data_IF_648506392124
#
_entry.id   IF_648506392124
#
_cell.length_a   1.000
_cell.length_b   1.000
_cell.length_c   1.000
_cell.angle_alpha   90.00
_cell.angle_beta   90.00
_cell.angle_gamma   90.00
#
_symmetry.space_group_name_H-M   'P 1'
#
loop_
_entity.id
_entity.type
_entity.pdbx_description
1 polymer ?
#
# COMPACT_ATOMS: atom_id res chain seq x y z
N UNK A 1 -4.91 0.95 -16.90
CA UNK A 1 -5.85 0.21 -16.45
C UNK A 1 -7.24 1.33 -15.94
N UNK A 2 -8.11 1.43 -16.29
CA UNK A 2 -9.51 2.51 -15.32
C UNK A 2 -9.87 2.16 -14.11
N UNK A 3 -8.95 2.95 -13.11
CA UNK A 3 -9.66 2.47 -11.81
C UNK A 3 -10.93 2.86 -11.23
N UNK A 4 -11.10 3.90 -11.48
CA UNK A 4 -12.11 3.90 -11.21
C UNK A 4 -13.28 3.42 -11.54
N UNK A 5 -14.02 3.17 -12.80
CA UNK A 5 -14.73 2.12 -13.71
C UNK A 5 -14.72 0.88 -12.63
N UNK A 6 -13.74 0.37 -12.62
CA UNK A 6 -13.31 -0.95 -11.78
C UNK A 6 -13.75 -0.88 -10.01
N UNK A 7 -13.26 0.26 -9.74
CA UNK A 7 -14.55 0.84 -8.38
C UNK A 7 -15.64 0.59 -8.46
N UNK A 8 -15.91 1.27 -9.50
CA UNK A 8 -17.72 1.57 -9.81
C UNK A 8 -18.44 -0.47 -9.82
N UNK A 9 -17.81 -0.53 -10.48
CA UNK A 9 -18.18 -2.02 -10.09
C UNK A 9 -17.53 -2.80 -8.99
N UNK A 10 -17.09 -3.11 -8.46
CA UNK A 10 -16.80 -3.36 -7.02
C UNK A 10 -18.29 -2.75 -6.41
N UNK A 11 -17.80 -1.65 -5.84
CA UNK A 11 -19.20 -1.32 -5.11
C UNK A 11 -20.51 -1.24 -5.59
N UNK A 12 -21.52 -1.47 -7.00
CA UNK A 12 -22.20 -2.30 -7.98
C UNK A 12 -22.45 -3.40 -7.32
N UNK A 13 -21.59 -4.15 -7.00
CA UNK A 13 -21.62 -5.98 -6.72
C UNK A 13 -22.73 -5.89 -5.77
N UNK A 14 -23.80 -6.99 -6.73
CA UNK A 14 -25.07 -7.57 -5.50
C UNK A 14 -24.85 -8.24 -4.28
N UNK A 15 -23.54 -8.65 -4.51
CA UNK A 15 -23.10 -9.63 -2.80
C UNK A 15 -23.12 -8.62 -1.94
N UNK A 16 -22.84 -7.50 -1.84
CA UNK A 16 -22.82 -6.32 -1.07
C UNK A 16 -24.23 -5.57 -0.08
N UNK A 17 -25.27 -6.62 -0.60
CA UNK A 17 -26.77 -6.27 -0.40
C UNK A 17 -26.89 -7.03 0.86
N UNK A 18 -25.87 -8.32 1.38
CA UNK A 18 -25.46 -9.35 2.21
C UNK A 18 -24.64 -8.62 3.39
N UNK A 19 -24.10 -7.48 3.28
CA UNK A 19 -22.71 -7.11 3.94
C UNK A 19 -24.01 -6.65 5.77
N UNK A 20 -23.41 -6.43 6.59
CA UNK A 20 -23.57 -6.27 7.60
C UNK A 20 -24.20 -4.55 7.80
N UNK A 21 -25.48 -3.84 8.58
CA UNK A 21 -25.55 -2.81 8.48
C UNK A 21 -24.46 -2.04 8.27
N UNK A 22 -23.42 -2.41 9.50
CA UNK A 22 -22.32 -1.26 9.79
C UNK A 22 -21.28 -1.25 8.78
N UNK A 23 -21.71 -2.32 7.98
CA UNK A 23 -20.40 -2.94 6.93
C UNK A 23 -21.14 -1.60 5.78
N UNK A 24 -22.43 -1.77 5.25
CA UNK A 24 -23.47 -0.89 4.67
C UNK A 24 -23.17 0.54 4.48
N UNK A 25 -23.44 0.84 5.80
CA UNK A 25 -22.81 2.28 6.20
C UNK A 25 -21.25 2.73 5.80
N UNK A 26 -20.16 1.88 6.29
CA UNK A 26 -19.26 2.21 5.14
C UNK A 26 -18.95 1.96 3.45
N UNK A 27 -19.89 1.32 2.86
CA UNK A 27 -20.02 1.67 1.67
C UNK A 27 -20.60 3.12 1.08
N UNK A 28 -21.68 3.27 1.81
CA UNK A 28 -22.19 4.71 1.63
C UNK A 28 -21.17 5.75 1.48
N UNK A 29 -20.16 5.42 2.35
CA UNK A 29 -19.45 6.92 2.31
C UNK A 29 -18.56 7.02 0.90
N UNK A 30 -18.64 6.00 0.03
CA UNK A 30 -18.05 5.96 -1.32
C UNK A 30 -16.03 5.82 -0.77
N UNK A 31 -15.42 5.46 -2.00
CA UNK A 31 -14.17 4.98 -1.96
C UNK A 31 -13.44 6.44 -2.53
N UNK A 32 -12.07 6.29 -1.93
CA UNK A 32 -10.94 6.78 -2.42
C UNK A 32 -10.17 6.18 -3.41
N UNK A 33 -9.30 6.88 -4.91
CA UNK A 33 -8.20 6.51 -4.99
C UNK A 33 -7.39 7.15 -5.22
N UNK A 34 -6.13 6.88 -6.01
CA UNK A 34 -4.91 7.86 -6.02
C UNK A 34 -4.42 7.32 -7.75
N UNK A 35 -4.73 8.65 -8.39
CA UNK A 35 -4.17 8.10 -9.89
C UNK A 35 -2.36 7.61 -10.10
N UNK A 36 -2.28 7.09 -10.04
CA UNK A 36 -1.28 6.27 -10.50
C UNK A 36 -1.09 5.73 -11.67
N UNK A 37 -0.65 6.61 -13.08
CA UNK A 37 -1.01 6.35 -14.57
C UNK A 37 0.83 5.98 -15.19
N UNK A 38 1.65 5.88 -14.31
CA UNK A 38 2.53 5.63 -15.21
C UNK A 38 3.59 5.03 -13.54
N UNK A 39 4.87 3.93 -14.08
CA UNK A 39 5.67 3.69 -13.18
C UNK A 39 6.42 4.78 -12.37
N UNK A 40 6.48 4.69 -11.30
CA UNK A 40 7.30 5.14 -9.96
C UNK A 40 8.28 4.32 -9.43
N UNK A 41 9.60 4.99 -8.93
CA UNK A 41 10.71 3.43 -8.69
C UNK A 41 9.85 3.31 -7.16
N UNK A 42 9.09 4.23 -6.43
CA UNK A 42 8.81 4.28 -5.27
C UNK A 42 7.93 4.15 -5.22
N UNK A 43 6.68 3.34 -4.12
CA UNK A 43 5.56 3.19 -3.84
C UNK A 43 5.22 3.14 -2.62
N UNK A 44 4.76 4.19 -1.85
CA UNK A 44 4.12 4.07 -0.24
C UNK A 44 2.69 3.83 -0.32
N UNK A 45 2.85 2.76 0.70
CA UNK A 45 1.20 2.13 1.10
C UNK A 45 0.49 2.80 2.41
N UNK A 46 -0.64 3.02 2.44
CA UNK A 46 -1.50 2.81 3.37
C UNK A 46 -2.34 1.85 3.64
N UNK A 47 -3.21 1.88 4.59
CA UNK A 47 -4.59 0.25 4.66
C UNK A 47 -5.54 0.54 4.05
N UNK A 48 -5.85 1.91 3.99
CA UNK A 48 -7.55 2.59 3.78
C UNK A 48 -7.50 4.03 3.64
N UNK A 49 -7.98 4.45 3.36
CA UNK A 49 -8.48 6.07 3.48
C UNK A 49 -9.29 6.29 5.10
N UNK A 50 -9.27 7.75 5.63
CA UNK A 50 -9.81 7.53 6.77
C UNK A 50 -10.87 8.48 6.05
N UNK A 51 -12.02 8.00 7.14
CA UNK A 51 -13.40 9.65 6.70
C UNK A 51 -13.43 10.33 8.07
N UNK A 52 -13.64 11.44 7.58
CA UNK A 52 -14.24 11.76 8.95
C UNK A 52 -15.66 12.37 8.61
N UNK A 53 -16.74 12.88 9.54
CA UNK A 53 -17.87 12.96 9.45
C UNK A 53 -18.16 14.45 8.58
N UNK A 54 -17.20 15.22 8.74
CA UNK A 54 -17.40 16.63 7.94
C UNK A 54 -17.17 16.58 6.74
N UNK A 55 -16.43 15.08 6.14
CA UNK A 55 -16.09 14.94 4.59
C UNK A 55 -17.23 14.50 4.26
N UNK A 56 -17.25 14.80 2.76
CA UNK A 56 -18.48 14.67 1.76
C UNK A 56 -18.53 13.11 1.66
N UNK A 57 -19.64 12.65 1.19
CA UNK A 57 -19.49 11.05 0.81
C UNK A 57 -19.52 11.35 -0.79
N UNK A 58 -19.17 9.73 -1.34
CA UNK A 58 -18.90 9.62 -2.56
C UNK A 58 -17.42 9.41 -2.83
N UNK A 59 -17.56 9.36 -4.25
CA UNK A 59 -16.05 9.13 -4.66
C UNK A 59 -15.08 10.12 -4.79
N UNK A 60 -13.73 9.87 -4.68
CA UNK A 60 -12.91 11.10 -4.70
C UNK A 60 -11.69 10.14 -5.27
N UNK A 61 -11.34 11.16 -6.47
CA UNK A 61 -10.07 11.08 -6.90
C UNK A 61 -8.92 11.65 -6.61
N UNK A 62 -7.60 11.44 -6.25
CA UNK A 62 -6.79 12.27 -6.07
C UNK A 62 -5.71 11.94 -7.14
N UNK A 63 -4.58 13.34 -7.50
CA UNK A 63 -3.52 13.31 -8.01
C UNK A 63 -2.65 13.43 -7.09
N UNK A 64 -1.86 12.00 -7.08
CA UNK A 64 -0.32 12.04 -6.76
C UNK A 64 0.54 12.77 -6.99
N UNK A 65 0.60 13.14 -7.51
CA UNK A 65 2.18 14.16 -8.07
C UNK A 65 1.50 15.66 -6.84
N UNK A 66 0.50 15.82 -7.10
CA UNK A 66 -0.29 17.07 -6.56
C UNK A 66 -0.43 17.45 -5.02
N UNK A 67 -0.22 16.11 -4.91
CA UNK A 67 -0.61 15.98 -3.16
C UNK A 67 1.06 15.76 -2.55
N UNK A 68 1.96 15.44 -3.02
CA UNK A 68 3.56 15.28 -2.93
C UNK A 68 3.93 15.90 -3.21
N UNK A 69 3.96 17.37 -4.14
CA UNK A 69 4.37 18.74 -4.51
C UNK A 69 4.66 19.34 -3.29
N UNK A 70 6.31 19.93 -3.45
CA UNK A 70 7.15 20.54 -1.90
C UNK A 70 6.04 21.77 -1.43
N UNK A 71 5.49 22.59 -2.44
CA UNK A 71 4.53 23.82 -2.75
C UNK A 71 3.58 23.38 -2.03
N UNK A 72 3.22 22.14 -2.12
CA UNK A 72 1.48 22.24 -2.07
C UNK A 72 1.25 22.42 -0.45
N UNK A 73 0.33 22.75 -0.01
CA UNK A 73 -0.35 23.48 1.24
C UNK A 73 -0.29 22.24 2.70
N UNK A 74 0.35 23.28 3.68
CA UNK A 74 0.15 22.09 4.36
C UNK A 74 -0.75 21.32 5.32
N UNK A 75 -0.76 20.02 5.45
CA UNK A 75 -1.69 18.99 5.37
C UNK A 75 -1.15 18.05 6.21
N UNK A 76 -1.55 17.67 7.63
CA UNK A 76 -1.36 16.89 8.72
C UNK A 76 -0.95 15.78 8.46
N UNK A 77 -1.67 14.84 7.49
CA UNK A 77 -1.49 13.34 6.81
C UNK A 77 0.19 13.78 5.92
N UNK A 78 -0.23 14.37 4.88
CA UNK A 78 0.62 14.53 3.42
C UNK A 78 2.08 15.05 3.95
N UNK A 79 2.17 16.24 4.60
CA UNK A 79 3.04 16.83 4.90
C UNK A 79 4.28 16.03 5.64
N UNK A 80 4.03 15.42 6.44
CA UNK A 80 4.55 13.90 6.93
C UNK A 80 5.59 13.44 5.82
N UNK A 81 4.66 12.91 4.96
CA UNK A 81 4.80 12.09 3.54
C UNK A 81 5.77 12.47 2.90
N UNK A 82 5.53 13.89 2.85
CA UNK A 82 6.55 14.46 1.64
C UNK A 82 7.52 14.84 2.18
N UNK A 83 7.98 15.21 3.69
CA UNK A 83 9.29 15.25 4.25
C UNK A 83 10.11 14.22 4.25
N UNK A 84 9.62 12.78 3.85
CA UNK A 84 10.24 11.91 3.85
C UNK A 84 10.99 11.75 2.38
N UNK A 85 10.89 12.17 1.66
CA UNK A 85 10.92 12.24 -0.08
C UNK A 85 11.92 13.02 -0.67
N UNK A 86 11.97 14.49 0.27
CA UNK A 86 13.01 15.38 -0.01
C UNK A 86 13.75 15.87 0.98
N UNK A 87 15.09 16.31 0.50
CA UNK A 87 15.93 17.48 1.42
C UNK A 87 16.71 18.18 0.30
N UNK A 88 17.97 18.72 0.48
CA UNK A 88 18.55 19.77 -0.04
C UNK A 88 19.28 19.18 -1.36
N UNK A 89 19.27 18.26 -1.31
CA UNK A 89 20.16 17.55 -2.04
C UNK A 89 19.29 16.08 -3.21
N UNK A 90 18.73 15.59 -2.47
CA UNK A 90 17.26 14.53 -2.90
C UNK A 90 16.03 15.02 -3.44
N UNK A 91 15.59 14.69 -3.98
CA UNK A 91 13.78 14.77 -4.58
C UNK A 91 13.59 13.88 -5.23
N UNK A 92 12.98 12.91 -4.82
CA UNK A 92 11.75 11.30 -4.90
C UNK A 92 10.75 11.47 -5.25
N UNK A 93 10.15 13.04 -5.35
CA UNK A 93 9.16 12.98 -5.36
C UNK A 93 8.07 12.59 -6.62
N UNK A 94 9.12 12.87 -7.49
CA UNK A 94 8.35 12.37 -9.18
C UNK A 94 8.35 11.05 -9.22
N UNK A 95 9.65 10.52 -8.55
CA UNK A 95 9.52 8.78 -8.66
C UNK A 95 8.50 8.20 -8.10
N UNK A 96 7.78 9.00 -7.02
CA UNK A 96 7.10 8.59 -5.64
C UNK A 96 5.25 7.68 -6.72
N UNK A 97 4.90 6.78 -6.00
CA UNK A 97 3.12 6.58 -6.13
C UNK A 97 3.30 6.80 -4.68
N UNK A 98 1.62 6.56 -4.65
CA UNK A 98 0.98 6.81 -3.31
C UNK A 98 -0.71 5.67 -3.60
N UNK A 99 -0.83 4.82 -2.63
CA UNK A 99 -2.29 4.28 -2.83
C UNK A 99 -2.34 3.54 -1.55
N UNK A 100 -3.71 3.64 -0.63
CA UNK A 100 -4.33 2.80 -0.02
C UNK A 100 -4.20 1.43 -0.61
N UNK A 101 -3.86 0.12 0.21
CA UNK A 101 -4.56 -1.39 -0.32
C UNK A 101 -5.86 -1.32 -0.40
N UNK A 102 -6.65 -0.90 0.17
CA UNK A 102 -8.41 -0.67 0.45
C UNK A 102 -8.46 0.23 -0.11
N UNK A 103 -9.51 0.37 -0.90
CA UNK A 103 -10.08 1.73 -1.47
C UNK A 103 -11.34 2.48 0.03
N UNK A 104 -12.06 1.67 0.62
CA UNK A 104 -13.32 2.25 1.00
C UNK A 104 -12.75 2.80 2.72
N UNK A 105 -13.46 3.97 2.84
CA UNK A 105 -13.43 5.16 3.67
C UNK A 105 -13.81 4.64 5.49
N UNK A 106 -12.64 4.23 6.41
CA UNK A 106 -12.86 4.21 7.88
C UNK A 106 -11.45 4.10 8.37
N UNK A 107 -11.89 5.22 9.80
CA UNK A 107 -10.59 5.73 10.31
C UNK A 107 -10.59 4.42 11.35
N UNK A 108 -11.54 3.55 11.55
CA UNK A 108 -11.07 2.55 13.38
C UNK A 108 -10.55 1.14 12.35
N UNK A 109 -9.64 0.99 12.75
CA UNK A 109 -9.15 -0.16 11.65
C UNK A 109 -9.41 -1.68 12.48
N UNK A 110 -10.05 -1.44 13.39
CA UNK A 110 -11.47 -2.80 14.14
C UNK A 110 -12.30 -3.00 13.27
N UNK A 111 -12.24 -1.90 12.75
CA UNK A 111 -13.92 -2.06 11.72
C UNK A 111 -13.68 -3.58 11.13
N UNK A 112 -12.15 -3.33 10.41
CA UNK A 112 -12.15 -4.58 8.90
C UNK A 112 -11.84 -5.70 9.66
N UNK A 113 -11.53 -6.11 11.36
CA UNK A 113 -11.76 -7.44 11.37
C UNK A 113 -13.42 -7.69 12.01
N UNK A 114 -14.06 -6.88 12.52
CA UNK A 114 -14.91 -7.30 12.83
C UNK A 114 -16.47 -7.34 12.38
N UNK A 115 -16.37 -6.15 11.11
CA UNK A 115 -16.99 -6.54 10.20
C UNK A 115 -16.95 -7.15 8.68
N UNK A 116 -15.81 -6.85 8.24
CA UNK A 116 -15.40 -7.22 6.94
C UNK A 116 -14.96 -8.67 7.00
N UNK A 117 -13.90 -9.02 7.50
CA UNK A 117 -12.78 -9.94 7.79
C UNK A 117 -13.72 -11.08 8.45
N UNK A 118 -15.17 -11.19 9.12
CA UNK A 118 -15.87 -11.96 9.67
C UNK A 118 -16.86 -12.43 9.83
N UNK A 119 -17.25 -12.13 7.89
CA UNK A 119 -18.14 -12.22 6.98
C UNK A 119 -17.57 -13.17 5.59
N UNK A 120 -17.95 -14.07 5.19
CA UNK A 120 -17.75 -14.29 3.69
C UNK A 120 -18.13 -13.33 2.45
N UNK A 121 -18.83 -12.30 2.66
CA UNK A 121 -19.42 -11.39 1.53
C UNK A 121 -18.19 -10.27 1.95
N UNK A 122 -18.07 -9.73 2.92
CA UNK A 122 -17.01 -9.00 3.41
C UNK A 122 -15.22 -9.34 3.03
N UNK A 123 -15.17 -10.43 3.14
CA UNK A 123 -13.80 -10.99 2.28
C UNK A 123 -13.56 -11.14 1.36
N UNK A 124 -14.84 -11.45 1.02
CA UNK A 124 -15.23 -10.83 -1.48
C UNK A 124 -14.77 -9.49 -1.35
N UNK A 125 -15.48 -9.19 -0.43
CA UNK A 125 -15.52 -7.38 -0.91
C UNK A 125 -13.34 -6.44 -0.54
N UNK A 126 -13.20 -7.36 0.11
CA UNK A 126 -11.65 -7.32 0.42
C UNK A 126 -11.01 -7.41 -0.39
N UNK A 127 -10.92 -8.96 -1.16
CA UNK A 127 -10.48 -9.57 -2.12
C UNK A 127 -10.26 -8.58 -3.38
N UNK A 128 -11.90 -8.62 -3.96
CA UNK A 128 -12.11 -7.45 -4.93
C UNK A 128 -11.47 -6.52 -4.88
N UNK A 129 -11.09 -5.43 -3.88
CA UNK A 129 -9.99 -4.34 -3.72
C UNK A 129 -8.52 -4.95 -3.74
N UNK A 130 -8.06 -5.99 -2.97
CA UNK A 130 -6.76 -6.15 -3.05
C UNK A 130 -6.31 -6.65 -4.39
N UNK A 131 -7.20 -7.34 -5.02
CA UNK A 131 -7.12 -8.21 -6.66
C UNK A 131 -6.86 -6.84 -7.48
N UNK A 132 -7.77 -5.59 -6.96
CA UNK A 132 -7.26 -4.34 -7.70
C UNK A 132 -6.04 -4.04 -7.57
N UNK A 133 -6.10 -3.62 -6.51
CA UNK A 133 -4.47 -3.25 -6.31
C UNK A 133 -3.06 -3.97 -6.63
N UNK A 134 -3.31 -5.20 -6.49
CA UNK A 134 -2.38 -6.26 -7.00
C UNK A 134 -2.09 -5.88 -8.43
N UNK A 135 -3.02 -5.56 -9.26
CA UNK A 135 -3.05 -5.53 -10.72
C UNK A 135 -2.60 -3.80 -10.71
N UNK A 136 -3.11 -2.67 -10.13
CA UNK A 136 -2.15 -1.51 -10.22
C UNK A 136 -0.85 -1.87 -9.67
N UNK A 137 -0.41 -2.39 -8.61
CA UNK A 137 0.94 -2.45 -8.22
C UNK A 137 1.76 -3.33 -9.71
N UNK A 138 1.37 -4.56 -10.06
CA UNK A 138 2.24 -5.22 -11.25
C UNK A 138 2.28 -4.71 -12.34
N UNK A 139 1.23 -4.12 -12.98
CA UNK A 139 1.15 -3.54 -14.17
C UNK A 139 1.06 -2.36 -14.84
N UNK A 140 0.53 -0.76 -13.47
CA UNK A 140 0.98 0.42 -13.61
C UNK A 140 2.44 0.81 -12.87
N UNK A 141 2.14 0.70 -11.68
CA UNK A 141 3.52 1.35 -10.58
C UNK A 141 4.69 0.36 -11.11
N UNK A 142 4.46 -0.75 -11.01
CA UNK A 142 6.19 -1.33 -11.02
C UNK A 142 6.97 -1.14 -10.55
N UNK A 143 7.31 -0.65 -8.92
CA UNK A 143 7.91 -0.03 -8.31
C UNK A 143 9.09 -0.58 -8.09
N UNK A 144 10.67 -0.22 -7.66
CA UNK A 144 11.67 -0.89 -6.99
C UNK A 144 11.51 -1.63 -6.03
N UNK A 145 11.00 -0.41 -4.83
CA UNK A 145 11.03 0.05 -3.82
C UNK A 145 9.34 0.22 -2.73
N UNK A 146 9.05 -0.47 -2.40
CA UNK A 146 7.60 -0.09 -1.49
C UNK A 146 7.93 -0.21 0.28
N UNK A 147 7.14 1.02 0.52
CA UNK A 147 7.13 1.55 1.85
C UNK A 147 6.14 1.41 2.51
N UNK A 148 5.52 0.09 3.18
CA UNK A 148 4.29 -0.28 3.86
C UNK A 148 4.76 0.20 5.35
N UNK A 149 3.72 1.25 5.48
CA UNK A 149 3.56 2.39 6.37
C UNK A 149 2.80 1.76 7.14
N UNK A 150 1.99 0.62 7.36
CA UNK A 150 1.19 0.29 8.27
C UNK A 150 0.67 -1.27 9.27
N UNK A 151 1.58 -1.78 10.09
CA UNK A 151 1.92 -2.91 10.87
C UNK A 151 0.94 -4.24 9.56
N UNK A 152 -0.44 -3.65 10.09
CA UNK A 152 -0.93 -4.51 10.03
C UNK A 152 -1.52 -5.06 8.17
N UNK A 153 -0.86 -4.09 7.26
CA UNK A 153 -0.68 -4.14 5.75
C UNK A 153 0.35 -5.39 5.54
N UNK A 154 1.15 -5.39 6.44
CA UNK A 154 2.26 -6.53 5.82
C UNK A 154 1.69 -7.72 5.74
N UNK A 155 0.60 -8.19 5.96
CA UNK A 155 -0.13 -9.66 6.23
C UNK A 155 -0.57 -9.74 5.08
N UNK A 156 -1.05 -8.62 4.37
CA UNK A 156 -1.61 -8.73 2.95
C UNK A 156 -0.91 -8.69 1.70
N UNK A 157 0.75 -8.20 2.05
CA UNK A 157 1.58 -8.49 0.91
C UNK A 157 2.21 -10.38 1.05
N UNK A 158 1.58 -10.92 1.79
CA UNK A 158 1.93 -12.08 2.44
C UNK A 158 3.25 -12.45 3.40
N UNK A 159 3.37 -11.15 4.04
CA UNK A 159 4.64 -11.41 5.31
C UNK A 159 3.86 -12.77 6.06
N UNK A 160 3.05 -12.68 6.59
CA UNK A 160 2.33 -13.78 7.72
C UNK A 160 2.45 -15.36 7.40
N UNK A 161 2.31 -15.50 6.06
CA UNK A 161 2.37 -16.73 4.59
C UNK A 161 2.84 -17.69 5.80
N UNK A 162 4.25 -17.95 5.83
CA UNK A 162 4.36 -18.82 6.33
C UNK A 162 4.19 -19.29 7.98
N UNK A 163 4.31 -18.14 8.78
CA UNK A 163 3.60 -18.19 10.29
C UNK A 163 2.42 -18.67 10.77
N UNK A 164 1.29 -17.92 9.56
CA UNK A 164 0.05 -17.79 10.01
C UNK A 164 -0.78 -18.08 8.78
N UNK A 165 -0.22 -18.39 7.62
CA UNK A 165 -0.86 -19.06 6.13
C UNK A 165 -1.76 -17.82 6.05
N UNK A 166 -1.82 -16.43 5.92
CA UNK A 166 -2.22 -15.46 5.88
C UNK A 166 -1.34 -15.37 4.19
N UNK A 167 -2.15 -15.56 3.06
CA UNK A 167 -1.51 -15.54 1.86
C UNK A 167 -1.81 -14.52 1.02
N UNK A 168 -3.39 -14.05 1.01
CA UNK A 168 -3.56 -12.88 0.03
C UNK A 168 -2.90 -12.09 -1.09
N UNK A 169 -2.46 -11.39 -1.29
CA UNK A 169 -1.29 -11.12 -2.11
C UNK A 169 -0.22 -12.19 -2.56
N UNK A 170 0.07 -12.65 -1.64
CA UNK A 170 0.96 -13.80 -1.89
C UNK A 170 2.17 -13.66 -2.27
N UNK A 171 2.68 -12.25 -2.22
CA UNK A 171 3.93 -12.03 -2.84
C UNK A 171 5.18 -13.08 -1.25
N UNK A 172 6.22 -13.52 -2.26
CA UNK A 172 7.25 -14.46 -1.76
C UNK A 172 8.28 -13.33 -1.06
N UNK A 173 8.44 -13.50 0.05
CA UNK A 173 9.30 -12.05 1.05
C UNK A 173 10.52 -12.82 1.96
N UNK A 174 12.25 -12.52 1.37
CA UNK A 174 13.19 -13.05 1.94
C UNK A 174 13.61 -11.79 2.57
N UNK A 175 13.73 -12.11 3.99
CA UNK A 175 14.24 -10.90 4.61
C UNK A 175 15.83 -10.89 4.94
N UNK A 176 16.08 -9.38 4.20
CA UNK A 176 17.23 -8.81 3.79
C UNK A 176 18.24 -8.40 5.52
N UNK A 177 17.32 -7.39 6.58
CA UNK A 177 17.94 -7.07 7.31
C UNK A 177 16.63 -6.06 8.01
N UNK A 178 16.83 -6.24 9.35
CA UNK A 178 16.43 -5.21 9.97
C UNK A 178 16.77 -3.85 9.79
N UNK A 179 16.28 -2.39 9.79
CA UNK A 179 16.62 -1.12 9.79
C UNK A 179 16.34 -0.47 11.12
N UNK A 180 16.94 1.03 11.08
CA UNK A 180 16.30 1.92 12.38
C UNK A 180 15.12 1.46 11.87
N UNK A 181 14.48 1.86 10.77
CA UNK A 181 12.85 2.26 10.09
C UNK A 181 11.91 1.02 10.01
N UNK A 182 12.34 -0.40 10.24
CA UNK A 182 11.97 -1.14 10.10
C UNK A 182 12.45 -2.52 8.95
N UNK A 183 11.45 -3.42 9.00
CA UNK A 183 12.27 -5.10 8.60
C UNK A 183 12.32 -4.50 6.65
N UNK A 184 13.62 -4.79 6.74
CA UNK A 184 13.84 -4.78 5.04
C UNK A 184 13.56 -6.45 4.30
N UNK A 185 12.76 -6.09 3.03
CA UNK A 185 12.64 -7.71 2.27
C UNK A 185 12.89 -7.39 1.31
N UNK A 186 13.19 -8.35 0.49
CA UNK A 186 13.18 -8.35 -1.47
C UNK A 186 11.74 -9.56 -1.54
N UNK A 187 11.15 -9.16 -2.38
CA UNK A 187 10.58 -10.04 -3.39
C UNK A 187 11.75 -10.99 -3.90
N UNK A 188 10.74 -12.20 -4.25
CA UNK A 188 11.64 -13.65 -4.83
C UNK A 188 10.62 -13.67 -5.65
N UNK A 189 9.43 -14.20 -5.68
CA UNK A 189 8.73 -14.81 -6.47
C UNK A 189 7.30 -14.40 -5.69
N UNK A 190 6.31 -15.21 -6.34
CA UNK A 190 5.00 -15.46 -5.95
C UNK A 190 4.76 -16.65 -4.95
N UNK A 191 4.24 -16.71 -3.95
CA UNK A 191 3.46 -18.43 -3.14
C UNK A 191 2.89 -19.08 -4.08
N UNK A 192 3.10 -20.11 -4.49
CA UNK A 192 2.70 -21.28 -5.13
C UNK A 192 1.02 -21.67 -4.04
N UNK A 193 0.33 -20.70 -3.95
CA UNK A 193 -1.17 -21.33 -3.42
C UNK A 193 -2.26 -21.15 -4.68
N UNK A 194 -3.51 -21.52 -4.56
CA UNK A 194 -4.60 -21.17 -5.17
C UNK A 194 -5.00 -20.17 -4.13
N UNK A 195 -5.06 -20.09 -2.91
CA UNK A 195 -5.76 -19.48 -2.30
C UNK A 195 -4.89 -17.83 -2.28
N UNK A 196 -4.11 -17.26 -3.31
CA UNK A 196 -3.92 -16.04 -3.97
C UNK A 196 -4.88 -15.28 -4.54
N UNK A 197 -5.41 -14.18 -3.62
CA UNK A 197 -6.36 -13.23 -4.51
C UNK A 197 -6.31 -13.05 -6.27
N UNK A 198 -5.28 -12.96 -6.70
CA UNK A 198 -5.12 -12.64 -8.29
C UNK A 198 -4.37 -13.83 -8.94
N UNK A 199 -5.25 -15.18 -8.89
CA UNK A 199 -4.40 -16.24 -9.46
C UNK A 199 -4.31 -16.35 -10.72
N UNK A 200 -4.77 -15.05 -11.37
CA UNK A 200 -4.47 -15.21 -12.94
C UNK A 200 -3.04 -14.79 -12.84
N UNK A 201 -2.58 -13.69 -12.28
CA UNK A 201 -1.00 -13.19 -11.67
C UNK A 201 0.00 -14.25 -11.86
N UNK A 202 0.30 -15.38 -12.61
CA UNK A 202 1.21 -16.31 -12.40
C UNK A 202 2.79 -15.99 -11.80
N UNK A 203 3.06 -14.80 -12.64
CA UNK A 203 4.18 -14.26 -12.40
C UNK A 203 4.53 -13.18 -11.68
N UNK A 204 5.32 -12.45 -11.11
CA UNK A 204 5.49 -11.13 -10.83
C UNK A 204 6.78 -10.69 -11.22
N UNK A 205 5.95 -9.06 -11.72
CA UNK A 205 6.94 -8.18 -12.63
C UNK A 205 7.85 -7.64 -11.32
N UNK A 206 7.86 -7.93 -10.00
CA UNK A 206 8.06 -7.32 -8.69
C UNK A 206 9.44 -8.17 -8.17
N UNK A 207 10.23 -8.72 -9.13
CA UNK A 207 11.34 -9.80 -7.82
C UNK A 207 12.32 -8.78 -8.34
N UNK A 208 13.23 -8.86 -7.51
CA UNK A 208 14.43 -7.91 -6.16
C UNK A 208 13.68 -6.44 -5.75
N UNK A 209 12.32 -6.47 -6.28
CA UNK A 209 11.61 -5.27 -5.36
C UNK A 209 11.54 -5.29 -4.07
N UNK A 210 12.50 -4.64 -3.36
CA UNK A 210 12.60 -4.12 -2.19
C UNK A 210 11.03 -3.80 -1.23
N UNK A 211 11.06 -4.20 0.19
CA UNK A 211 9.99 -4.03 0.59
C UNK A 211 10.38 -3.47 2.43
N UNK A 212 9.89 -2.10 2.30
CA UNK A 212 10.57 -2.10 4.14
C UNK A 212 9.12 -2.22 4.52
N UNK A 213 8.71 -2.97 4.89
CA UNK A 213 7.56 -3.04 6.75
C UNK A 213 7.92 -2.11 7.96
N UNK A 214 7.73 -1.06 7.71
CA UNK A 214 7.93 0.17 8.44
C UNK A 214 6.66 -0.10 9.93
N UNK A 215 7.28 0.86 10.78
CA UNK A 215 6.62 0.97 12.03
C UNK A 215 5.08 1.84 11.69
N UNK A 216 3.94 1.72 11.92
CA UNK A 216 2.65 2.86 11.93
C UNK A 216 3.95 3.98 11.47
N UNK A 217 3.38 4.92 10.60
CA UNK A 217 3.77 5.92 10.09
C UNK A 217 2.38 6.96 10.24
N UNK A 218 2.38 7.68 11.12
CA UNK A 218 0.56 8.56 10.55
C UNK A 218 1.44 10.35 11.16
N UNK A 219 0.53 11.19 11.35
CA UNK A 219 1.05 12.39 11.87
C UNK A 219 1.48 12.56 13.09
N UNK A 220 1.02 11.78 13.91
CA UNK A 220 1.93 11.78 15.34
C UNK A 220 3.11 11.26 15.75
N UNK A 221 3.78 10.53 14.37
CA UNK A 221 5.22 9.76 14.21
C UNK A 221 5.80 10.86 14.28
N UNK A 222 6.87 10.64 15.26
CA UNK A 222 7.93 11.54 15.72
C UNK A 222 8.91 11.62 13.94
N UNK A 223 9.35 12.40 14.27
CA UNK A 223 10.40 12.83 12.81
C UNK A 223 11.30 11.60 12.51
N UNK A 224 12.13 11.74 13.52
CA UNK A 224 13.12 10.33 13.71
C UNK A 224 12.91 9.05 13.02
N UNK A 225 11.90 8.92 13.28
CA UNK A 225 10.91 7.36 13.22
C UNK A 225 10.53 7.00 11.93
N UNK A 226 10.37 7.94 10.95
CA UNK A 226 10.12 8.02 9.37
C UNK A 226 11.41 8.13 9.11
N UNK A 227 11.44 7.23 7.75
CA UNK A 227 12.37 6.83 6.34
C UNK A 227 12.87 8.49 6.37
N UNK A 228 14.11 8.69 6.02
CA UNK A 228 15.01 10.29 5.30
C UNK A 228 14.82 9.95 3.95
N UNK A 229 14.62 11.11 3.04
CA UNK A 229 14.98 10.99 1.64
C UNK A 229 16.77 10.18 1.19
N UNK A 230 17.14 10.44 2.56
CA UNK A 230 18.82 9.80 1.94
C UNK A 230 18.63 7.79 2.00
N UNK A 231 18.09 7.76 3.23
CA UNK A 231 17.74 6.12 3.48
C UNK A 231 16.83 5.81 2.29
N UNK A 232 15.73 6.23 1.99
CA UNK A 232 15.27 5.79 0.42
C UNK A 232 15.81 5.77 -0.57
N UNK A 233 16.62 6.59 -0.73
CA UNK A 233 17.79 7.02 -2.64
C UNK A 233 18.49 6.50 -2.40
N UNK A 234 19.38 5.13 -1.10
CA UNK A 234 20.42 4.77 -0.59
C UNK A 234 19.79 3.11 -0.97
N UNK A 235 18.51 2.59 -0.64
CA UNK A 235 17.74 1.97 -1.02
C UNK A 235 17.36 1.28 -2.31
N UNK A 236 16.64 2.89 -2.76
CA UNK A 236 16.74 2.65 -4.82
C UNK A 236 17.79 2.37 -5.66
N UNK A 237 18.95 2.92 -4.66
CA UNK A 237 20.52 2.42 -5.38
C UNK A 237 20.66 0.99 -5.10
N UNK A 238 20.53 0.69 -4.28
CA UNK A 238 20.86 -0.75 -3.71
C UNK A 238 20.52 -1.65 -4.30
N UNK A 239 18.83 -1.47 -4.62
CA UNK A 239 18.20 -2.07 -5.47
C UNK A 239 18.69 -2.44 -7.06
N UNK A 240 18.78 -1.46 -7.52
CA UNK A 240 19.25 -0.84 -9.00
C UNK A 240 20.44 -1.68 -8.93
N UNK A 241 21.44 -1.79 -8.40
CA UNK A 241 22.92 -2.54 -8.37
C UNK A 241 22.89 -4.08 -7.95
N UNK A 242 21.72 -4.62 -7.50
CA UNK A 242 21.38 -6.08 -7.15
C UNK A 242 21.80 -5.97 -5.52
N UNK A 243 21.38 -6.12 -4.26
CA UNK A 243 21.48 -5.90 -3.24
C UNK A 243 22.22 -7.07 -2.37
N UNK A 244 22.70 -8.53 -3.13
CA UNK A 244 23.76 -9.48 -2.93
C UNK A 244 24.96 -8.46 -3.04
N UNK A 245 25.17 -7.41 -3.82
CA UNK A 245 26.29 -6.54 -3.92
C UNK A 245 26.49 -6.02 -2.67
N UNK A 246 25.95 -5.57 -2.02
CA UNK A 246 25.91 -4.48 -1.08
C UNK A 246 26.39 -5.38 0.52
N UNK A 247 26.80 -4.33 1.14
CA UNK A 247 27.01 -4.89 2.55
C UNK A 247 26.06 -4.50 3.35
N UNK A 248 25.28 -5.30 3.78
CA UNK A 248 24.02 -5.18 4.65
C UNK A 248 24.32 -4.11 5.87
N UNK A 249 25.57 -4.61 6.55
CA UNK A 249 26.36 -4.08 7.96
C UNK A 249 25.84 -2.47 7.50
N UNK A 250 26.11 -1.80 6.31
CA UNK A 250 25.81 -0.15 6.29
C UNK A 250 24.29 0.21 6.07
N UNK A 251 23.41 -0.43 6.21
CA UNK A 251 21.83 -0.23 6.52
C UNK A 251 21.74 0.30 7.61
#
# INVERSE_FOLDING_TARGET
MDIEKRLDEIWGADYLNALSPEAKTVLERGYVFYNNEERKDLLITGINPSFREEESKGQLGFNTTKLLEREAKHDVYWSPIRKMLYNQDIDLIDQTAYLDIFYFREKEQTFLKRELLSRPEGIRFIVDQLNLTMHTIEEVIQPKLIIVKNKESAAYFGKEAEKRGWIWMGYALEQVCNTYYGELYKITGLIDSHERIAPEITQTALVGTLVLFTRHINQYTKRELRPTAEFLNRLLHIQSQGIDSYPIEDL
#
